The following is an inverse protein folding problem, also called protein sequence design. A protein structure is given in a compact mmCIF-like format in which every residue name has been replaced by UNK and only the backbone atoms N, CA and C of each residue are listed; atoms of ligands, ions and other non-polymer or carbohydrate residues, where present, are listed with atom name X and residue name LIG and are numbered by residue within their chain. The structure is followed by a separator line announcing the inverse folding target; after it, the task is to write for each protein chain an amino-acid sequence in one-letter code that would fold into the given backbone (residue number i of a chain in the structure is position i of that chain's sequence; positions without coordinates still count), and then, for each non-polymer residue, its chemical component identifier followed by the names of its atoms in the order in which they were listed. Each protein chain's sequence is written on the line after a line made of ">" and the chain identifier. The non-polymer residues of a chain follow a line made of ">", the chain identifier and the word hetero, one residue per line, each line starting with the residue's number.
data_IF_792067463201
#
_entry.id   IF_792067463201
#
_cell.length_a   1.000
_cell.length_b   1.000
_cell.length_c   1.000
_cell.angle_alpha   90.00
_cell.angle_beta   90.00
_cell.angle_gamma   90.00
#
_symmetry.space_group_name_H-M   'P 1'
#
loop_
_entity.id
_entity.type
_entity.pdbx_description
1 polymer ?
#
# COMPACT_ATOMS: atom_id res chain seq x y z
N UNK A 1 6.97 -7.76 -12.88
CA UNK A 1 5.99 -7.04 -13.14
C UNK A 1 4.81 -7.70 -14.44
N UNK A 2 5.29 -7.87 -15.81
CA UNK A 2 4.99 -8.26 -16.73
C UNK A 2 4.38 -9.83 -16.46
N UNK A 3 5.11 -10.95 -15.36
CA UNK A 3 4.88 -11.86 -15.05
C UNK A 3 3.49 -11.59 -14.28
N UNK A 4 2.86 -10.60 -13.91
CA UNK A 4 1.68 -10.60 -12.70
C UNK A 4 0.58 -9.96 -13.67
N UNK A 5 -0.22 -10.64 -13.72
CA UNK A 5 -1.68 -10.71 -14.50
C UNK A 5 -2.67 -9.95 -13.61
N UNK A 6 -3.37 -8.93 -14.15
CA UNK A 6 -4.81 -8.35 -13.86
C UNK A 6 -4.86 -9.02 -12.20
N UNK A 7 -5.53 -10.17 -12.33
CA UNK A 7 -6.03 -11.30 -10.98
C UNK A 7 -5.29 -11.73 -10.17
N UNK A 8 -3.69 -11.39 -10.19
CA UNK A 8 -2.22 -11.84 -9.27
C UNK A 8 -2.48 -11.49 -7.87
N UNK A 9 -2.94 -12.74 -7.02
CA UNK A 9 -2.54 -12.60 -5.83
C UNK A 9 -1.62 -11.97 -5.22
N UNK A 10 -1.66 -10.90 -4.09
CA UNK A 10 -1.12 -9.99 -3.51
C UNK A 10 0.39 -10.86 -2.75
N UNK A 11 0.56 -11.76 -2.02
CA UNK A 11 1.31 -12.58 -1.87
C UNK A 11 2.11 -13.32 -2.53
N UNK A 12 1.92 -13.20 -3.80
CA UNK A 12 2.42 -13.47 -5.12
C UNK A 12 3.38 -12.07 -5.41
N UNK A 13 3.10 -11.23 -5.53
CA UNK A 13 3.34 -9.89 -5.98
C UNK A 13 4.46 -9.67 -5.19
N UNK A 14 4.03 -9.56 -3.88
CA UNK A 14 5.22 -9.13 -2.62
C UNK A 14 5.97 -10.15 -1.96
N UNK A 15 5.83 -11.79 -3.31
CA UNK A 15 6.99 -12.70 -3.18
C UNK A 15 8.12 -12.19 -4.70
N UNK A 16 7.58 -11.63 -5.86
CA UNK A 16 8.51 -11.67 -6.97
C UNK A 16 8.53 -9.98 -6.92
N UNK A 17 7.82 -9.10 -6.32
CA UNK A 17 7.88 -7.63 -6.26
C UNK A 17 8.89 -6.79 -4.94
N UNK A 18 9.25 -8.05 -3.85
CA UNK A 18 9.81 -7.71 -2.72
C UNK A 18 8.49 -6.94 -1.73
N UNK A 19 8.75 -7.21 -0.54
CA UNK A 19 7.89 -7.19 0.45
C UNK A 19 7.79 -6.08 1.59
N UNK A 20 9.61 -5.28 1.41
CA UNK A 20 10.43 -4.27 2.17
C UNK A 20 10.76 -4.78 3.52
N UNK A 21 10.93 -6.73 3.68
CA UNK A 21 11.73 -7.08 4.13
C UNK A 21 13.67 -7.17 4.60
N UNK A 22 13.77 -6.65 3.31
CA UNK A 22 15.36 -6.46 3.13
C UNK A 22 15.50 -4.98 3.72
N UNK A 23 14.35 -4.10 3.77
CA UNK A 23 14.52 -2.67 4.46
C UNK A 23 15.34 -1.94 3.27
N UNK A 24 15.14 -2.06 1.82
CA UNK A 24 15.63 -1.29 1.00
C UNK A 24 14.51 -1.05 -0.47
N UNK A 25 14.62 0.09 -0.41
CA UNK A 25 13.98 0.64 -1.69
C UNK A 25 13.53 -0.31 -2.95
N UNK A 26 14.73 -1.15 -3.52
CA UNK A 26 14.34 -2.35 -4.54
C UNK A 26 13.68 -3.34 -3.47
N UNK A 27 13.16 -3.61 -2.35
CA UNK A 27 12.65 -4.96 -2.10
C UNK A 27 11.24 -3.98 -1.64
N UNK A 28 10.88 -2.79 -1.51
CA UNK A 28 9.74 -2.18 -1.12
C UNK A 28 8.62 -1.62 -2.51
N UNK A 29 9.70 -0.84 -3.18
CA UNK A 29 8.79 -0.11 -3.94
C UNK A 29 7.97 -0.68 -5.07
N UNK A 30 8.38 -1.48 -5.93
CA UNK A 30 7.77 -2.26 -6.85
C UNK A 30 6.65 -2.63 -6.55
N UNK A 31 6.46 -2.95 -5.13
CA UNK A 31 5.48 -3.97 -4.51
C UNK A 31 4.52 -2.73 -3.93
N UNK A 32 5.10 -1.58 -3.59
CA UNK A 32 3.84 -0.57 -3.66
C UNK A 32 3.43 -0.13 -4.85
N UNK A 33 3.88 0.39 -5.79
CA UNK A 33 3.59 0.82 -7.20
C UNK A 33 2.38 0.02 -7.60
N UNK A 34 2.84 -1.25 -7.39
CA UNK A 34 2.01 -2.80 -8.05
C UNK A 34 0.03 -2.44 -6.91
N UNK A 35 0.54 -2.48 -6.10
CA UNK A 35 -0.40 -2.26 -4.73
C UNK A 35 -1.04 -1.25 -5.40
N UNK A 36 -0.75 -0.29 -4.92
CA UNK A 36 -1.06 1.25 -5.24
C UNK A 36 -2.33 1.34 -6.69
N UNK A 37 -1.40 1.23 -8.07
CA UNK A 37 -1.93 0.77 -9.22
C UNK A 37 -3.63 0.15 -9.60
N UNK A 38 -3.45 -0.94 -8.76
CA UNK A 38 -4.78 -1.56 -8.75
C UNK A 38 -6.09 -1.16 -8.18
N UNK A 39 -5.75 -0.11 -6.71
CA UNK A 39 -7.06 0.50 -5.86
C UNK A 39 -6.72 1.91 -6.03
N UNK A 40 -5.83 2.82 -7.14
CA UNK A 40 -5.94 3.84 -7.10
C UNK A 40 -7.19 5.15 -6.48
N UNK A 41 -8.48 4.35 -7.12
CA UNK A 41 -9.63 5.33 -6.37
C UNK A 41 -10.21 4.93 -5.20
N UNK A 42 -9.71 3.54 -4.41
CA UNK A 42 -10.22 2.95 -3.27
C UNK A 42 -9.27 2.87 -2.20
N UNK A 43 -9.41 3.73 -1.42
CA UNK A 43 -8.08 3.79 -0.53
C UNK A 43 -8.02 2.67 0.68
N UNK A 44 -9.22 2.58 0.88
CA UNK A 44 -9.20 1.30 1.90
C UNK A 44 -8.86 0.50 1.86
N UNK A 45 -9.82 -0.23 -0.03
CA UNK A 45 -8.81 -1.35 -0.34
C UNK A 45 -7.74 -1.96 -0.77
N UNK A 46 -7.02 -0.35 -0.82
CA UNK A 46 -5.64 -0.33 -1.54
C UNK A 46 -4.65 -0.89 0.11
N UNK A 47 -5.13 -0.30 0.86
CA UNK A 47 -4.48 -0.70 2.30
C UNK A 47 -4.35 -1.75 2.75
N UNK A 48 -5.76 -2.57 2.59
CA UNK A 48 -6.45 -3.43 2.79
C UNK A 48 -5.24 -5.03 1.91
N UNK A 49 -5.38 -4.46 0.89
CA UNK A 49 -4.75 -5.37 -0.27
C UNK A 49 -3.33 -5.06 0.38
N UNK A 50 -2.30 -4.32 0.23
CA UNK A 50 -1.06 -4.12 0.24
C UNK A 50 -0.78 -4.27 1.98
N UNK A 51 -1.56 -4.76 2.96
CA UNK A 51 -0.82 -4.99 4.04
C UNK A 51 -1.41 -6.62 3.81
N UNK A 52 -2.03 -7.28 3.34
CA UNK A 52 -1.98 -8.57 3.31
C UNK A 52 -0.85 -9.67 2.21
N UNK A 53 -0.33 -8.49 1.97
CA UNK A 53 1.28 -8.80 1.29
C UNK A 53 2.42 -9.04 2.33
N UNK A 54 1.99 -8.77 3.62
CA UNK A 54 3.11 -9.22 4.90
C UNK A 54 4.56 -8.16 4.37
N UNK A 55 5.68 -8.54 5.43
CA UNK A 55 6.59 -7.58 5.38
C UNK A 55 7.12 -6.37 6.05
N UNK A 56 7.43 -5.64 5.76
CA UNK A 56 7.20 -4.14 6.34
C UNK A 56 6.35 -3.39 5.73
N UNK A 57 5.16 -3.98 6.68
CA UNK A 57 3.37 -3.75 6.55
C UNK A 57 3.26 -1.93 6.74
N UNK A 58 3.85 -1.37 7.63
CA UNK A 58 3.97 0.09 8.32
C UNK A 58 4.80 0.77 6.90
N UNK A 59 5.81 0.72 6.17
CA UNK A 59 6.58 1.27 4.99
C UNK A 59 5.67 1.48 4.33
N UNK A 60 4.97 0.23 3.73
CA UNK A 60 4.55 -0.23 2.47
C UNK A 60 3.00 0.49 2.58
N UNK A 61 2.59 0.26 3.44
CA UNK A 61 1.18 0.97 3.71
C UNK A 61 0.81 2.48 3.84
N UNK A 62 1.92 2.95 4.52
CA UNK A 62 2.39 4.01 4.42
C UNK A 62 2.90 4.68 2.83
N UNK A 63 3.48 4.43 2.39
CA UNK A 63 3.62 4.84 0.51
C UNK A 63 2.45 4.60 -0.37
N UNK A 64 1.97 3.63 -0.40
CA UNK A 64 0.49 3.15 -0.63
C UNK A 64 -0.57 4.32 -0.42
N UNK A 65 -0.76 4.46 1.07
CA UNK A 65 -1.93 5.64 1.56
C UNK A 65 -0.98 7.52 1.05
N UNK A 66 -0.31 7.11 0.81
CA UNK A 66 0.20 8.57 0.21
C UNK A 66 -0.50 8.77 -1.58
N UNK A 67 0.37 7.38 -1.78
CA UNK A 67 -0.41 7.61 -3.04
C UNK A 67 -1.51 7.94 -3.54
N UNK A 68 -2.67 7.19 -3.07
CA UNK A 68 -3.90 6.64 -3.14
C UNK A 68 -4.43 7.89 -2.61
N UNK A 69 -3.92 8.31 -1.06
CA UNK A 69 -4.44 9.43 -1.15
C UNK A 69 -4.59 10.94 -1.66
N UNK A 70 -3.39 11.03 -2.35
CA UNK A 70 -3.01 12.54 -3.42
C UNK A 70 -3.80 12.17 -4.44
N UNK A 71 -4.36 10.92 -5.14
CA UNK A 71 -5.71 10.89 -5.97
C UNK A 71 -7.06 10.86 -5.50
N UNK A 72 -7.04 10.20 -4.79
CA UNK A 72 -8.83 10.62 -3.63
C UNK A 72 -9.13 11.80 -2.97
N UNK A 73 -7.81 12.07 -2.45
CA UNK A 73 -8.04 13.71 -1.66
C UNK A 73 -8.10 13.07 -0.21
N UNK A 74 -8.03 13.74 0.94
CA UNK A 74 -8.63 13.42 2.18
C UNK A 74 -9.88 13.00 2.66
N UNK A 75 -10.81 13.48 1.08
CA UNK A 75 -12.39 13.00 1.57
C UNK A 75 -12.28 11.52 1.19
N UNK A 76 -11.38 10.97 0.76
CA UNK A 76 -11.43 9.78 0.41
C UNK A 76 -11.07 8.57 1.31
N UNK A 77 -10.55 9.43 2.18
CA UNK A 77 -9.88 8.24 3.51
C UNK A 77 -11.35 7.56 4.25
N UNK A 78 -11.15 6.77 5.17
CA UNK A 78 -12.05 6.71 5.60
C UNK A 78 -12.35 7.15 7.30
N UNK A 79 -13.12 8.01 6.97
CA UNK A 79 -13.24 9.18 8.22
C UNK A 79 -12.72 8.38 9.94
N UNK A 80 -13.01 7.06 10.02
CA UNK A 80 -12.82 6.35 11.75
C UNK A 80 -11.80 6.19 11.54
N UNK A 81 -10.85 5.78 10.52
CA UNK A 81 -9.30 5.61 10.53
C UNK A 81 -8.46 6.98 10.88
N UNK A 82 -8.69 7.94 10.10
CA UNK A 82 -8.32 9.29 10.90
C UNK A 82 -8.99 9.87 11.86
N UNK A 83 -9.61 9.19 12.30
CA UNK A 83 -10.12 9.62 14.03
C UNK A 83 -9.24 8.46 14.86
N UNK A 84 -8.67 8.02 14.45
CA UNK A 84 -7.72 6.63 15.26
C UNK A 84 -6.54 6.59 15.27
N UNK A 85 -6.10 7.98 14.09
CA UNK A 85 -4.32 7.95 14.33
C UNK A 85 -4.01 9.01 15.61
N UNK A 86 -2.82 8.88 16.28
CA UNK A 86 -2.32 9.14 17.00
C UNK A 86 -1.88 11.32 16.96
N UNK A 87 -2.52 11.68 17.92
CA UNK A 87 -1.86 13.22 17.51
C UNK A 87 -1.11 13.37 16.99
N UNK A 88 -0.80 14.48 16.35
CA UNK A 88 0.51 14.75 15.75
C UNK A 88 1.19 15.66 16.64
N UNK A 89 2.79 15.56 17.08
CA UNK A 89 3.34 16.06 17.94
C UNK A 89 2.88 18.09 17.99
N UNK A 90 3.19 18.72 19.19
CA UNK A 90 2.63 20.19 19.16
C UNK A 90 4.06 20.91 19.18
#
# INVERSE_FOLDING_TARGET
>A
ARELGAGAPVRRAARLLGSGSRVTAPDTVPFVLWSAARRLDRYEDALWETVAGLGDRDTTCAMVGGIVAARCGRAGIPRAWLEATEPLPV
#
